data_IF_154465701464
#
_entry.id   IF_154465701464
#
_cell.length_a   1.000
_cell.length_b   1.000
_cell.length_c   1.000
_cell.angle_alpha   90.00
_cell.angle_beta   90.00
_cell.angle_gamma   90.00
#
_symmetry.space_group_name_H-M   'P 1'
#
loop_
_entity.id
_entity.type
_entity.pdbx_description
1 polymer ?
#
# COMPACT_ATOMS: atom_id res chain seq x y z
N UNK A 1 -9.04 -21.69 -7.24
CA UNK A 1 -9.66 -20.24 -7.51
C UNK A 1 -9.51 -19.46 -8.80
N UNK A 2 -8.23 -19.34 -8.78
CA UNK A 2 -7.90 -18.98 -10.58
C UNK A 2 -8.79 -19.67 -11.76
N UNK A 3 -8.22 -20.86 -11.92
CA UNK A 3 -8.90 -21.81 -12.69
C UNK A 3 -10.37 -21.57 -13.50
N UNK A 4 -11.20 -21.56 -12.38
CA UNK A 4 -12.64 -21.60 -12.00
C UNK A 4 -12.84 -19.95 -12.73
N UNK A 5 -11.94 -19.14 -12.60
CA UNK A 5 -11.93 -17.79 -12.56
C UNK A 5 -11.63 -17.65 -14.28
N UNK A 6 -11.08 -18.08 -14.62
CA UNK A 6 -10.41 -18.22 -16.03
C UNK A 6 -11.65 -19.04 -17.27
N UNK A 7 -11.83 -19.79 -16.49
CA UNK A 7 -13.02 -20.79 -16.89
C UNK A 7 -14.42 -19.73 -16.95
N UNK A 8 -14.67 -18.59 -16.89
CA UNK A 8 -15.54 -17.28 -16.97
C UNK A 8 -16.44 -17.67 -15.43
N UNK A 9 -16.41 -18.20 -14.53
CA UNK A 9 -17.32 -18.64 -13.50
C UNK A 9 -16.66 -17.08 -12.46
N UNK A 10 -18.16 -17.01 -11.74
CA UNK A 10 -18.34 -15.46 -10.81
C UNK A 10 -17.58 -16.17 -9.49
N UNK A 11 -16.67 -15.81 -8.54
CA UNK A 11 -16.14 -16.61 -7.10
C UNK A 11 -16.15 -14.96 -6.21
N UNK A 12 -17.69 -15.80 -5.06
CA UNK A 12 -17.44 -14.85 -4.20
C UNK A 12 -16.22 -15.22 -2.93
N UNK A 13 -15.83 -14.46 -2.51
CA UNK A 13 -14.51 -15.14 -1.01
C UNK A 13 -14.68 -14.17 0.04
N UNK A 14 -15.29 -14.82 1.42
CA UNK A 14 -15.03 -14.03 2.58
C UNK A 14 -13.54 -14.36 3.06
N UNK A 15 -12.91 -13.67 3.40
CA UNK A 15 -11.35 -13.85 4.26
C UNK A 15 -11.01 -12.96 4.92
N UNK A 16 -10.26 -13.23 6.15
CA UNK A 16 -10.42 -11.84 6.92
C UNK A 16 -8.67 -11.82 7.19
N UNK A 17 -7.48 -12.57 6.17
CA UNK A 17 -6.44 -12.37 5.54
C UNK A 17 -6.49 -11.85 4.09
N UNK A 18 -5.71 -10.64 4.41
CA UNK A 18 -5.57 -9.57 3.39
C UNK A 18 -5.22 -10.03 2.59
N UNK A 19 -3.46 -10.53 2.37
CA UNK A 19 -2.64 -11.09 1.42
C UNK A 19 -3.64 -11.75 0.40
N UNK A 20 -4.20 -12.91 0.79
CA UNK A 20 -4.87 -13.77 0.10
C UNK A 20 -5.89 -12.68 -0.72
N UNK A 21 -7.35 -12.10 -0.04
CA UNK A 21 -7.49 -11.02 -0.49
C UNK A 21 -6.95 -10.26 -1.25
N UNK A 22 -6.00 -10.12 -1.70
CA UNK A 22 -4.90 -8.90 -2.09
C UNK A 22 -4.65 -9.93 -3.94
N UNK A 23 -4.02 -11.13 -3.53
CA UNK A 23 -3.72 -12.26 -4.58
C UNK A 23 -5.13 -12.79 -5.51
N UNK A 24 -5.93 -12.82 -5.11
CA UNK A 24 -7.19 -13.44 -5.90
C UNK A 24 -8.15 -12.90 -5.87
N UNK A 25 -8.61 -11.84 -5.30
CA UNK A 25 -9.46 -10.64 -6.09
C UNK A 25 -9.51 -9.87 -6.82
N UNK A 26 -10.32 -9.86 -7.93
CA UNK A 26 -10.22 -8.37 -8.78
C UNK A 26 -11.00 -6.90 -7.91
N UNK A 27 -11.78 -7.57 -6.95
CA UNK A 27 -12.56 -6.61 -6.52
C UNK A 27 -12.38 -6.71 -4.87
N UNK A 28 -12.32 -5.99 -3.84
CA UNK A 28 -12.60 -5.98 -2.32
C UNK A 28 -13.47 -5.34 -1.72
N UNK A 29 -14.21 -5.65 -0.86
CA UNK A 29 -15.32 -4.85 -0.03
C UNK A 29 -15.06 -5.63 1.13
N UNK A 30 -15.13 -4.50 1.94
CA UNK A 30 -14.62 -3.85 3.44
C UNK A 30 -16.16 -4.26 4.05
N UNK A 31 -16.30 -5.36 4.43
CA UNK A 31 -17.95 -4.97 5.29
C UNK A 31 -17.86 -4.90 6.59
N UNK A 32 -18.29 -3.35 7.57
CA UNK A 32 -18.15 -3.36 8.72
C UNK A 32 -19.46 -3.32 9.06
N UNK A 33 -20.51 -3.60 11.00
CA UNK A 33 -21.86 -3.79 11.06
C UNK A 33 -22.89 -3.51 10.31
N UNK A 34 -22.89 -5.05 9.08
CA UNK A 34 -23.72 -5.15 8.57
C UNK A 34 -23.54 -4.36 6.93
N UNK A 35 -22.91 -3.27 6.94
CA UNK A 35 -22.38 -2.65 5.91
C UNK A 35 -21.21 -2.12 4.98
N UNK A 36 -21.14 -2.05 4.03
CA UNK A 36 -20.77 -2.08 2.81
C UNK A 36 -19.72 -0.65 3.47
N UNK A 37 -18.56 -0.59 3.41
CA UNK A 37 -18.07 0.64 3.59
C UNK A 37 -16.82 1.20 2.36
N UNK A 38 -17.11 0.25 1.61
CA UNK A 38 -15.99 0.53 0.87
C UNK A 38 -15.75 -0.33 -0.09
N UNK A 39 -15.41 -0.45 -1.65
CA UNK A 39 -15.46 -1.67 -2.47
C UNK A 39 -14.52 -0.73 -3.57
N UNK A 40 -13.55 -1.28 -3.74
CA UNK A 40 -12.68 -0.93 -4.99
C UNK A 40 -11.69 -2.51 -5.33
N UNK A 41 -11.17 -2.23 -6.32
CA UNK A 41 -9.59 -2.62 -6.62
C UNK A 41 -8.47 -3.33 -5.58
N UNK A 42 -7.95 -3.87 -5.81
CA UNK A 42 -6.94 -4.24 -4.29
C UNK A 42 -5.79 -2.37 -4.25
N UNK A 43 -5.68 -2.38 -6.16
CA UNK A 43 -4.83 -1.71 -6.34
C UNK A 43 -5.21 -0.03 -5.92
N UNK A 44 -6.49 0.03 -6.93
CA UNK A 44 -7.34 1.34 -6.68
C UNK A 44 -7.11 2.01 -5.19
N UNK A 45 -7.48 0.91 -3.86
CA UNK A 45 -7.67 0.85 -2.64
C UNK A 45 -6.18 1.57 -1.89
N UNK A 46 -5.31 0.68 -2.37
CA UNK A 46 -3.74 1.22 -2.02
C UNK A 46 -3.44 2.55 -2.46
N UNK A 47 -3.80 3.28 -3.56
CA UNK A 47 -3.36 4.76 -4.19
C UNK A 47 -4.00 5.22 -3.70
N UNK A 48 -5.39 5.09 -3.38
CA UNK A 48 -6.35 6.15 -2.64
C UNK A 48 -5.87 6.35 -1.25
N UNK A 49 -5.78 5.22 -0.55
CA UNK A 49 -5.49 5.45 1.42
C UNK A 49 -4.26 5.47 1.67
N UNK A 50 -2.99 5.08 0.94
CA UNK A 50 -1.94 4.68 0.62
C UNK A 50 -1.19 6.12 1.11
N UNK A 51 -0.20 6.39 1.79
CA UNK A 51 1.11 7.53 2.32
C UNK A 51 1.83 7.98 0.44
N UNK A 52 1.62 8.34 0.29
CA UNK A 52 2.18 8.94 -0.94
C UNK A 52 3.73 9.40 -0.90
N UNK A 53 4.67 8.85 -0.33
CA UNK A 53 5.99 8.65 0.51
C UNK A 53 6.81 8.14 -0.11
N UNK A 54 8.46 8.59 -0.12
CA UNK A 54 9.59 7.91 -0.63
C UNK A 54 10.36 7.59 0.82
N UNK A 55 10.64 6.59 1.09
CA UNK A 55 11.65 6.14 2.12
C UNK A 55 13.57 6.28 1.45
N UNK A 56 14.08 6.64 1.77
CA UNK A 56 15.80 6.57 2.06
C UNK A 56 16.91 6.62 2.32
N UNK A 57 17.30 5.58 2.73
CA UNK A 57 18.33 5.05 3.37
C UNK A 57 19.85 5.52 2.75
N UNK A 58 20.37 6.03 3.88
CA UNK A 58 21.82 6.60 3.03
C UNK A 58 22.43 6.54 4.16
N UNK A 59 23.89 6.38 4.09
CA UNK A 59 25.48 6.62 4.88
C UNK A 59 26.15 7.73 5.16
N UNK A 60 26.27 8.29 6.10
CA UNK A 60 26.92 9.21 6.21
C UNK A 60 27.91 9.30 7.33
N UNK A 61 28.71 8.24 7.53
CA UNK A 61 29.03 7.64 8.54
C UNK A 61 28.51 7.06 9.62
N UNK A 62 27.33 6.96 9.65
CA UNK A 62 26.45 6.66 10.36
C UNK A 62 24.72 5.86 9.08
N UNK A 63 24.18 5.11 9.95
CA UNK A 63 22.91 4.47 8.61
C UNK A 63 22.00 6.00 9.39
N UNK A 64 21.42 6.66 8.50
CA UNK A 64 20.38 7.36 8.25
C UNK A 64 18.98 7.35 7.32
N UNK A 65 18.07 7.29 7.45
CA UNK A 65 16.31 7.37 6.89
C UNK A 65 15.98 8.23 6.50
N UNK A 66 15.71 9.30 5.95
CA UNK A 66 14.40 10.31 5.62
C UNK A 66 13.27 9.79 4.18
N UNK A 67 12.46 10.69 5.03
CA UNK A 67 11.04 10.28 4.14
C UNK A 67 10.45 11.29 3.19
N UNK A 68 10.44 11.50 2.25
CA UNK A 68 10.27 12.26 1.37
C UNK A 68 8.51 12.44 0.67
N UNK A 69 8.01 13.34 0.57
CA UNK A 69 6.70 13.53 0.01
C UNK A 69 7.00 12.89 -1.86
N UNK A 70 6.13 11.73 -2.49
CA UNK A 70 6.45 11.17 -3.57
C UNK A 70 5.97 12.45 -4.64
N UNK A 71 4.88 13.04 -4.40
CA UNK A 71 4.12 14.34 -4.96
C UNK A 71 5.36 15.01 -4.78
N UNK A 72 5.68 15.53 -5.93
CA UNK A 72 7.12 16.71 -6.88
C UNK A 72 8.40 16.37 -6.12
N UNK A 73 8.97 14.85 -5.81
CA UNK A 73 10.14 14.27 -5.18
C UNK A 73 11.03 14.97 -6.46
N UNK A 74 10.68 14.49 -7.79
CA UNK A 74 11.73 15.09 -8.80
C UNK A 74 12.41 16.89 -8.49
N UNK A 75 12.17 17.66 -8.25
CA UNK A 75 12.22 18.71 -7.40
C UNK A 75 12.41 18.64 -5.91
N UNK A 76 12.63 17.70 -5.61
CA UNK A 76 12.95 17.75 -3.56
C UNK A 76 14.32 18.06 -3.59
N UNK A 77 14.86 19.07 -3.11
CA UNK A 77 15.95 19.61 -3.14
C UNK A 77 16.87 18.74 -1.73
N UNK A 78 16.42 18.12 -0.56
CA UNK A 78 16.52 17.51 0.17
C UNK A 78 16.69 16.02 -0.71
N UNK A 79 16.34 15.34 -1.01
CA UNK A 79 15.75 14.02 -2.30
C UNK A 79 16.98 14.40 -2.99
N UNK A 80 17.13 15.50 -3.73
CA UNK A 80 17.99 15.31 -4.72
C UNK A 80 19.55 15.50 -4.07
N UNK A 81 19.45 16.28 -3.32
CA UNK A 81 20.67 16.19 -2.07
C UNK A 81 21.59 14.68 -1.74
N UNK A 82 20.72 14.01 -1.20
CA UNK A 82 21.07 12.93 -0.53
C UNK A 82 21.50 11.81 -2.11
N UNK A 83 20.95 11.67 -3.31
CA UNK A 83 20.87 11.21 -4.42
C UNK A 83 22.65 11.98 -5.00
N UNK A 84 23.03 12.94 -4.44
CA UNK A 84 23.98 13.18 -5.80
C UNK A 84 25.32 13.21 -4.13
N UNK A 85 25.56 13.53 -3.12
CA UNK A 85 26.10 13.91 -1.96
C UNK A 85 26.13 12.64 -1.57
N UNK A 86 25.26 11.46 -1.18
CA UNK A 86 25.39 10.44 -0.07
C UNK A 86 25.34 9.49 -0.82
N UNK A 87 25.96 8.08 0.27
CA UNK A 87 26.04 6.84 -0.44
C UNK A 87 24.93 6.19 0.26
N UNK A 88 23.50 6.36 -1.07
CA UNK A 88 22.61 5.63 -0.73
C UNK A 88 22.52 4.15 -1.06
N UNK A 89 21.57 3.59 -0.03
CA UNK A 89 21.93 1.82 0.31
C UNK A 89 20.53 1.89 -0.41
N UNK A 90 19.28 2.20 0.12
CA UNK A 90 18.19 1.54 -0.32
C UNK A 90 17.00 2.99 -0.59
N UNK A 91 15.78 2.48 -1.30
CA UNK A 91 14.95 3.29 -1.75
C UNK A 91 13.26 2.77 -1.75
N UNK A 92 12.66 3.30 -0.82
CA UNK A 92 11.26 2.58 -1.11
C UNK A 92 10.29 3.18 -0.82
N UNK A 93 9.03 3.15 -2.06
CA UNK A 93 7.93 3.67 -1.68
C UNK A 93 6.90 2.98 -0.61
N UNK A 94 6.72 4.17 0.03
CA UNK A 94 5.62 3.44 0.53
C UNK A 94 4.45 3.24 0.34
N UNK A 95 3.31 2.07 0.23
CA UNK A 95 2.49 1.78 -0.02
C UNK A 95 1.44 1.64 0.94
N UNK A 96 0.06 1.77 1.10
CA UNK A 96 -0.95 1.43 2.16
C UNK A 96 -0.48 -0.52 1.84
N UNK A 97 -0.87 -0.89 2.88
CA UNK A 97 -1.65 -2.36 3.19
C UNK A 97 -3.01 -2.50 3.24
N UNK A 98 -3.79 -3.42 2.80
CA UNK A 98 -5.40 -3.24 2.87
C UNK A 98 -5.63 -3.22 4.25
N UNK A 99 -4.76 -3.86 5.36
CA UNK A 99 -4.65 -3.44 6.65
C UNK A 99 -4.95 -2.44 7.20
N UNK A 100 -3.79 -1.67 6.74
CA UNK A 100 -3.94 -0.11 7.25
C UNK A 100 -5.43 0.29 6.81
N UNK A 101 -5.36 0.25 5.28
CA UNK A 101 -7.00 0.86 5.02
C UNK A 101 -7.93 0.45 5.74
N UNK A 102 -7.95 -0.70 6.01
CA UNK A 102 -9.60 -1.36 6.80
C UNK A 102 -9.24 -0.56 8.03
N UNK A 103 -8.07 -0.38 8.91
CA UNK A 103 -8.14 0.34 10.12
C UNK A 103 -8.77 1.79 10.14
N UNK A 104 -8.04 2.52 8.80
CA UNK A 104 -9.06 3.85 8.65
C UNK A 104 -10.08 3.95 8.51
N UNK A 105 -10.62 2.95 7.48
CA UNK A 105 -12.32 2.88 7.18
C UNK A 105 -12.95 2.66 7.77
N UNK A 106 -12.45 1.68 8.92
CA UNK A 106 -13.63 0.93 9.86
C UNK A 106 -13.65 1.71 11.22
N UNK A 107 -12.17 2.54 11.87
CA UNK A 107 -11.81 2.95 12.71
C UNK A 107 -11.44 1.29 13.98
N UNK A 108 -11.71 0.32 13.38
CA UNK A 108 -11.28 -0.83 13.91
C UNK A 108 -10.40 -1.70 13.62
N UNK A 109 -9.35 -2.31 14.08
CA UNK A 109 -8.36 -3.02 13.90
C UNK A 109 -9.06 -5.20 13.59
N UNK A 110 -8.31 -5.94 12.88
CA UNK A 110 -8.51 -7.27 12.51
C UNK A 110 -8.53 -7.73 13.95
N UNK A 111 -9.69 -8.86 14.09
CA UNK A 111 -9.64 -9.62 15.52
C UNK A 111 -9.30 -11.02 14.58
#
# INVERSE_FOLDING_TARGET
ILEQREEGKTIFLTTHVMHDAEELCGRIAFIVNGKIALIDSPRALKLEYGRRLVRVEYFTGEAREEEFPLDGIGGNAGFLRILREENVQAIHTEEATLDEIFIKVTGTALQ
#
